data_IF_157520258570
#
_entry.id   IF_157520258570
#
_cell.length_a   1.000
_cell.length_b   1.000
_cell.length_c   1.000
_cell.angle_alpha   90.00
_cell.angle_beta   90.00
_cell.angle_gamma   90.00
#
_symmetry.space_group_name_H-M   'P 1'
#
loop_
_entity.id
_entity.type
_entity.pdbx_description
1 polymer ?
#
# COMPACT_ATOMS: atom_id res chain seq x y z
N UNK A 1 72.24 2.42 11.35
CA UNK A 1 70.90 2.75 10.65
C UNK A 1 69.93 2.19 10.42
N UNK A 2 68.88 1.71 10.52
CA UNK A 2 68.15 0.74 11.00
C UNK A 2 67.06 0.95 9.42
N UNK A 3 66.78 -0.51 8.33
CA UNK A 3 65.50 -0.35 7.84
C UNK A 3 65.06 -1.76 7.89
N UNK A 4 63.85 -1.61 8.99
CA UNK A 4 63.05 -2.61 9.46
C UNK A 4 62.14 -3.24 7.91
N UNK A 5 62.23 -3.76 7.36
CA UNK A 5 61.46 -4.74 6.40
C UNK A 5 60.06 -4.81 7.27
N UNK A 6 59.10 -4.71 7.36
CA UNK A 6 57.64 -5.42 7.83
C UNK A 6 57.24 -6.22 7.36
N UNK A 7 57.72 -7.33 6.86
CA UNK A 7 56.65 -8.29 6.50
C UNK A 7 55.55 -8.84 6.92
N UNK A 8 54.58 -8.36 6.35
CA UNK A 8 53.00 -8.10 6.65
C UNK A 8 52.37 -9.11 5.89
N UNK A 9 52.27 -9.84 6.53
CA UNK A 9 52.05 -11.34 6.08
C UNK A 9 50.16 -11.04 6.06
N UNK A 10 49.83 -11.17 4.05
CA UNK A 10 48.40 -10.79 3.38
C UNK A 10 47.31 -11.73 4.06
N UNK A 11 48.07 -12.61 4.83
CA UNK A 11 46.97 -13.39 5.06
C UNK A 11 46.41 -13.03 6.83
N UNK A 12 46.96 -11.82 7.74
CA UNK A 12 46.15 -11.56 8.43
C UNK A 12 45.36 -9.97 8.51
N UNK A 13 45.22 -9.52 7.11
CA UNK A 13 44.41 -8.93 6.84
C UNK A 13 42.97 -9.13 6.14
N UNK A 14 42.57 -9.81 5.76
CA UNK A 14 41.95 -10.52 4.85
C UNK A 14 40.85 -11.26 5.59
N UNK A 15 41.30 -11.71 7.09
CA UNK A 15 40.45 -12.09 8.16
C UNK A 15 39.40 -11.11 8.85
N UNK A 16 39.79 -9.59 9.29
CA UNK A 16 38.92 -8.83 9.89
C UNK A 16 38.05 -8.46 8.80
N UNK A 17 38.88 -8.21 7.64
CA UNK A 17 37.66 -7.79 6.10
C UNK A 17 36.59 -8.79 5.59
N UNK A 18 36.80 -9.73 6.15
CA UNK A 18 35.97 -11.22 5.83
C UNK A 18 34.41 -10.70 7.11
N UNK A 19 34.47 -10.35 8.12
CA UNK A 19 33.96 -10.21 9.46
C UNK A 19 32.73 -9.41 9.62
N UNK A 20 33.84 -7.89 9.05
CA UNK A 20 32.84 -6.56 9.06
C UNK A 20 31.44 -6.90 8.13
N UNK A 21 31.53 -7.91 7.05
CA UNK A 21 30.67 -7.72 5.70
C UNK A 21 29.33 -8.35 6.80
N UNK A 22 29.38 -9.55 7.84
CA UNK A 22 28.07 -9.55 8.16
C UNK A 22 27.39 -8.41 9.49
N UNK A 23 28.36 -7.75 9.53
CA UNK A 23 27.15 -6.51 10.71
C UNK A 23 26.09 -5.42 9.62
N UNK A 24 26.22 -6.32 8.60
CA UNK A 24 25.11 -4.98 7.23
C UNK A 24 24.04 -5.60 7.82
N UNK A 25 23.06 -5.96 8.66
CA UNK A 25 21.72 -6.48 8.58
C UNK A 25 20.65 -5.46 8.28
N UNK A 26 20.66 -6.05 6.71
CA UNK A 26 19.59 -5.33 5.68
C UNK A 26 18.44 -5.00 6.55
N UNK A 27 17.84 -5.25 7.55
CA UNK A 27 16.94 -4.90 8.19
C UNK A 27 16.91 -3.78 9.20
N UNK A 28 17.79 -3.12 9.11
CA UNK A 28 17.95 -1.86 9.90
C UNK A 28 18.50 -1.14 9.44
N UNK A 29 18.39 -1.08 7.82
CA UNK A 29 18.34 0.31 6.71
C UNK A 29 17.21 1.17 7.13
N UNK A 30 17.55 2.32 7.72
CA UNK A 30 16.65 3.24 7.83
C UNK A 30 16.41 3.18 6.64
N UNK A 31 15.06 2.98 6.30
CA UNK A 31 14.36 3.43 4.62
C UNK A 31 13.68 4.74 5.33
N UNK A 32 14.31 5.73 4.63
CA UNK A 32 13.52 7.39 4.97
C UNK A 32 12.18 7.22 4.53
N UNK A 33 11.43 6.17 5.29
CA UNK A 33 10.37 6.75 4.57
C UNK A 33 9.57 8.14 5.98
N UNK A 34 9.25 9.26 5.31
CA UNK A 34 8.89 10.38 5.37
C UNK A 34 7.64 10.01 6.38
N UNK A 35 7.91 9.81 7.51
CA UNK A 35 6.89 9.44 8.37
C UNK A 35 6.10 10.57 8.81
N UNK A 36 5.84 11.82 7.43
CA UNK A 36 4.77 12.72 7.57
C UNK A 36 3.72 12.08 7.03
N UNK A 37 2.32 11.80 8.17
CA UNK A 37 1.45 11.93 7.45
C UNK A 37 0.87 12.34 6.07
N UNK A 38 0.85 11.45 5.04
CA UNK A 38 0.59 11.97 3.67
C UNK A 38 -0.84 13.40 3.62
N UNK A 39 -0.51 14.19 2.96
CA UNK A 39 -0.88 15.72 2.80
C UNK A 39 -2.00 15.14 2.28
N UNK A 40 -3.06 15.63 3.03
CA UNK A 40 -5.00 15.34 2.85
C UNK A 40 -4.82 16.01 1.68
N UNK A 41 -4.98 15.42 0.48
CA UNK A 41 -5.62 16.07 -0.56
C UNK A 41 -7.03 16.59 -1.04
N UNK A 42 -7.17 17.31 -0.12
CA UNK A 42 -8.82 17.87 -0.63
C UNK A 42 -9.37 17.96 -1.74
N UNK A 43 -10.11 17.49 -2.76
CA UNK A 43 -11.06 17.41 -3.69
C UNK A 43 -12.09 18.56 -3.78
N UNK A 44 -12.40 19.10 -5.04
CA UNK A 44 -13.72 19.54 -5.16
C UNK A 44 -15.40 18.84 -4.87
N UNK A 45 -14.73 17.52 -4.66
CA UNK A 45 -15.71 16.16 -4.65
C UNK A 45 -15.63 15.68 -3.16
N UNK A 46 -14.75 16.32 -2.11
CA UNK A 46 -14.62 16.40 -0.52
C UNK A 46 -15.80 16.14 -0.21
N UNK A 47 -16.61 17.27 -0.26
CA UNK A 47 -18.26 17.80 0.13
C UNK A 47 -19.09 16.49 -0.17
N UNK A 48 -19.37 16.01 -1.41
CA UNK A 48 -20.10 15.04 -1.48
C UNK A 48 -19.53 13.85 -1.27
N UNK A 49 -18.52 13.19 -1.15
CA UNK A 49 -18.05 12.35 -0.75
C UNK A 49 -18.44 12.07 1.19
N UNK A 50 -18.26 13.18 1.61
CA UNK A 50 -18.41 13.25 3.46
C UNK A 50 -20.25 13.06 3.21
N UNK A 51 -20.94 13.54 2.07
CA UNK A 51 -22.14 13.64 2.55
C UNK A 51 -22.79 12.38 2.09
N UNK A 52 -21.83 11.52 1.38
CA UNK A 52 -22.53 10.11 1.16
C UNK A 52 -22.08 9.65 2.07
N UNK A 53 -20.89 9.20 2.74
CA UNK A 53 -20.72 8.86 4.45
C UNK A 53 -21.92 9.01 5.51
N UNK A 54 -22.33 10.55 5.47
CA UNK A 54 -23.71 10.47 6.41
C UNK A 54 -25.33 9.95 5.82
N UNK A 55 -25.06 10.31 4.88
CA UNK A 55 -25.90 9.04 4.01
C UNK A 55 -25.99 7.86 4.50
N UNK A 56 -25.29 7.21 4.71
CA UNK A 56 -24.91 5.47 5.26
C UNK A 56 -24.94 5.28 6.69
N UNK A 57 -24.63 6.38 7.69
CA UNK A 57 -25.15 6.42 8.59
C UNK A 57 -26.60 6.49 9.01
N UNK A 58 -26.77 7.65 8.49
CA UNK A 58 -28.47 7.94 8.77
C UNK A 58 -29.65 6.91 8.53
N UNK A 59 -29.01 5.96 7.28
CA UNK A 59 -30.16 5.82 6.29
C UNK A 59 -29.34 3.27 6.76
N UNK A 60 -28.56 3.24 7.08
CA UNK A 60 -27.61 1.82 7.46
C UNK A 60 -27.47 1.87 8.37
N UNK A 61 -27.93 0.57 9.02
CA UNK A 61 -27.43 0.06 10.71
C UNK A 61 -26.35 -0.57 10.56
N UNK A 62 -26.02 -1.30 9.03
CA UNK A 62 -24.80 -2.47 8.84
C UNK A 62 -23.63 -1.32 7.85
N UNK A 63 -22.44 -2.20 8.21
CA UNK A 63 -21.48 -1.63 7.38
C UNK A 63 -21.36 -2.00 6.11
N UNK A 64 -21.24 -1.34 5.27
CA UNK A 64 -21.57 -1.18 3.82
C UNK A 64 -19.81 -1.68 3.25
N UNK A 65 -20.10 -3.12 2.89
CA UNK A 65 -18.57 -3.32 2.48
C UNK A 65 -18.39 -2.98 1.24
N UNK A 66 -17.22 -2.62 0.63
CA UNK A 66 -16.77 -2.53 -0.83
C UNK A 66 -15.80 -3.28 -1.35
N UNK A 67 -15.85 -4.00 -2.20
CA UNK A 67 -14.36 -4.52 -2.99
C UNK A 67 -14.32 -3.74 -4.03
N UNK A 68 -12.94 -3.90 -4.52
CA UNK A 68 -12.34 -3.09 -5.74
C UNK A 68 -11.73 -3.64 -6.12
N UNK A 69 -12.07 -3.99 -7.22
CA UNK A 69 -10.56 -5.11 -8.34
C UNK A 69 -9.90 -3.75 -8.91
N UNK A 70 -8.32 -4.33 -9.23
CA UNK A 70 -7.69 -3.21 -9.62
C UNK A 70 -7.89 -2.66 -10.76
N UNK A 71 -8.17 -1.24 -10.47
CA UNK A 71 -8.41 -0.33 -11.58
C UNK A 71 -7.54 0.52 -12.50
N UNK A 72 -7.46 -0.26 -13.64
CA UNK A 72 -5.97 0.28 -14.56
C UNK A 72 -6.72 1.14 -15.98
N UNK A 73 -5.83 1.79 -16.46
CA UNK A 73 -6.26 2.79 -17.65
C UNK A 73 -6.37 2.17 -18.88
N UNK A 74 -7.64 1.77 -19.02
CA UNK A 74 -7.82 1.14 -20.24
C UNK A 74 -7.31 1.92 -21.58
N UNK A 75 -7.78 2.84 -21.29
CA UNK A 75 -8.41 3.88 -22.55
C UNK A 75 -6.43 4.88 -23.00
N UNK A 76 -5.54 4.21 -22.56
CA UNK A 76 -4.30 4.25 -23.14
C UNK A 76 -3.68 5.28 -22.82
N UNK A 77 -4.74 6.91 -22.74
CA UNK A 77 -4.19 8.52 -22.58
C UNK A 77 -3.29 8.76 -21.60
N UNK A 78 -3.21 7.50 -20.44
CA UNK A 78 -2.07 7.87 -19.28
C UNK A 78 -0.88 7.87 -20.32
N UNK A 79 -0.35 7.37 -21.48
CA UNK A 79 0.29 7.40 -22.03
C UNK A 79 0.59 8.63 -22.84
N UNK A 80 -0.53 8.90 -23.56
CA UNK A 80 -0.44 10.05 -24.81
C UNK A 80 -0.69 11.24 -24.19
N UNK A 81 -0.88 11.39 -22.73
CA UNK A 81 -1.07 12.72 -21.88
C UNK A 81 -0.13 12.90 -20.66
N UNK A 82 1.33 12.19 -20.98
CA UNK A 82 2.27 12.30 -19.76
C UNK A 82 1.73 11.83 -18.29
N UNK A 83 0.97 10.92 -18.56
CA UNK A 83 0.06 10.43 -16.87
C UNK A 83 -0.71 11.70 -16.35
N UNK A 84 -1.32 12.64 -17.42
CA UNK A 84 -2.29 13.50 -16.58
C UNK A 84 -3.31 12.84 -15.84
N UNK A 85 -3.94 11.45 -16.73
CA UNK A 85 -4.91 10.18 -16.24
C UNK A 85 -3.53 9.60 -15.27
N UNK A 86 -3.60 9.10 -13.93
CA UNK A 86 -2.91 8.15 -13.69
C UNK A 86 -2.79 6.83 -14.20
N UNK A 87 -2.22 5.96 -14.43
CA UNK A 87 -2.02 4.58 -14.98
C UNK A 87 -3.11 3.94 -13.82
N UNK A 88 -2.85 3.56 -13.05
CA UNK A 88 -3.29 2.84 -11.91
C UNK A 88 -4.08 3.92 -10.75
N UNK A 89 -5.42 3.79 -10.78
CA UNK A 89 -6.04 4.68 -9.84
C UNK A 89 -6.52 4.02 -8.13
N UNK A 90 -6.16 2.42 -8.68
CA UNK A 90 -6.68 1.61 -7.11
C UNK A 90 -6.01 2.24 -5.90
N UNK A 91 -5.19 2.67 -5.12
CA UNK A 91 -5.02 3.16 -4.12
C UNK A 91 -5.44 4.58 -4.09
N UNK A 92 -5.66 4.99 -4.71
CA UNK A 92 -6.78 6.44 -4.65
C UNK A 92 -8.12 6.09 -4.22
N UNK A 93 -8.57 5.42 -5.13
CA UNK A 93 -9.85 4.52 -4.78
C UNK A 93 -10.06 4.25 -3.59
N UNK A 94 -8.94 2.93 -3.30
CA UNK A 94 -9.07 2.73 -1.66
C UNK A 94 -8.96 3.78 -0.70
N UNK A 95 -8.22 4.63 -0.46
CA UNK A 95 -8.24 5.95 0.17
C UNK A 95 -9.01 6.78 0.31
N UNK A 96 -9.84 6.85 -0.90
CA UNK A 96 -10.84 7.52 -1.16
C UNK A 96 -12.74 6.78 -0.05
N UNK A 97 -12.51 5.48 -0.31
CA UNK A 97 -13.30 4.78 -0.02
C UNK A 97 -13.47 4.64 1.72
N UNK A 98 -12.08 4.80 2.43
CA UNK A 98 -11.69 4.47 3.66
C UNK A 98 -12.05 6.05 4.39
N UNK A 99 -11.86 7.37 3.33
CA UNK A 99 -11.87 8.63 3.75
C UNK A 99 -13.42 9.39 3.86
N UNK A 100 -14.66 8.55 3.02
CA UNK A 100 -15.71 8.63 3.20
C UNK A 100 -15.77 8.61 4.62
N UNK A 101 -15.94 7.64 5.39
CA UNK A 101 -15.86 7.54 6.89
C UNK A 101 -18.00 7.07 6.72
N UNK A 102 -18.77 7.26 8.01
CA UNK A 102 -19.81 6.48 8.28
C UNK A 102 -19.76 5.16 8.15
N UNK A 103 -20.69 4.38 7.56
CA UNK A 103 -20.99 3.01 7.71
C UNK A 103 -19.32 2.35 6.34
N UNK A 104 -19.38 3.23 5.57
CA UNK A 104 -18.39 2.83 4.49
C UNK A 104 -16.94 2.46 4.58
N UNK A 105 -16.89 0.60 4.06
CA UNK A 105 -15.55 0.22 4.71
C UNK A 105 -14.83 -0.62 3.22
N UNK A 106 -13.90 -0.43 3.27
CA UNK A 106 -13.32 -1.19 2.05
C UNK A 106 -12.45 -2.16 2.69
N UNK A 107 -12.71 -3.62 1.60
CA UNK A 107 -12.26 -4.73 1.92
C UNK A 107 -11.76 -5.30 0.86
N UNK A 108 -10.39 -6.24 0.98
CA UNK A 108 -9.65 -6.76 -0.07
C UNK A 108 -10.79 -7.23 -1.35
N UNK A 109 -10.20 -7.20 -2.27
CA UNK A 109 -11.08 -8.03 -3.49
C UNK A 109 -10.43 -9.89 -3.21
N UNK A 110 -11.36 -10.28 -3.36
CA UNK A 110 -11.00 -11.56 -3.34
C UNK A 110 -12.13 -12.34 -4.87
N UNK A 111 -11.53 -12.50 -5.96
CA UNK A 111 -12.49 -13.37 -7.09
C UNK A 111 -12.89 -14.92 -6.86
N UNK A 112 -12.42 -15.55 -5.72
CA UNK A 112 -13.02 -16.78 -5.53
C UNK A 112 -14.16 -15.94 -4.72
N UNK A 113 -14.47 -15.31 -3.78
CA UNK A 113 -15.63 -15.31 -3.22
C UNK A 113 -16.60 -14.24 -4.19
N UNK A 114 -16.35 -13.51 -5.23
CA UNK A 114 -17.24 -13.31 -6.38
C UNK A 114 -17.67 -14.11 -7.31
N UNK A 115 -17.11 -15.24 -7.54
CA UNK A 115 -17.25 -15.85 -8.41
C UNK A 115 -18.46 -16.68 -7.53
N UNK A 116 -18.11 -17.00 -6.43
CA UNK A 116 -19.40 -17.97 -5.55
C UNK A 116 -20.45 -17.69 -5.46
N UNK A 117 -20.43 -15.93 -5.14
CA UNK A 117 -21.23 -15.11 -5.11
C UNK A 117 -22.17 -15.21 -6.33
N UNK A 118 -21.64 -15.13 -7.58
CA UNK A 118 -22.08 -15.08 -8.92
C UNK A 118 -22.73 -16.30 -9.37
N UNK A 119 -22.27 -17.58 -8.87
CA UNK A 119 -23.01 -18.66 -9.51
C UNK A 119 -23.59 -19.04 -8.27
N UNK A 120 -23.92 -18.49 -6.94
CA UNK A 120 -24.77 -19.52 -5.57
C UNK A 120 -25.66 -18.79 -5.33
N UNK A 121 -25.50 -17.25 -5.61
CA UNK A 121 -26.90 -16.13 -5.18
C UNK A 121 -26.05 -15.70 -3.40
N UNK A 122 -25.68 -16.62 -2.74
CA UNK A 122 -25.05 -16.40 -1.33
C UNK A 122 -24.30 -15.90 -0.72
N UNK A 123 -24.20 -14.82 -0.38
CA UNK A 123 -23.31 -13.80 0.43
C UNK A 123 -22.62 -13.82 1.73
N UNK A 124 -22.75 -15.11 2.07
CA UNK A 124 -22.56 -14.86 3.61
C UNK A 124 -20.78 -14.35 3.67
N UNK A 125 -20.82 -13.05 4.40
CA UNK A 125 -19.82 -12.44 4.48
C UNK A 125 -19.37 -12.90 6.29
N UNK A 126 -18.73 -14.17 6.12
CA UNK A 126 -17.87 -14.72 7.31
C UNK A 126 -17.21 -13.83 7.43
N UNK A 127 -17.00 -13.02 8.99
CA UNK A 127 -16.60 -12.16 9.61
C UNK A 127 -14.83 -12.05 9.01
N UNK A 128 -14.48 -11.92 8.12
CA UNK A 128 -12.99 -11.17 7.64
C UNK A 128 -12.62 -9.88 8.55
N UNK A 129 -12.22 -10.45 9.60
CA UNK A 129 -11.43 -9.31 10.06
C UNK A 129 -9.91 -9.63 10.56
N UNK A 130 -9.43 -8.53 9.37
CA UNK A 130 -7.96 -8.70 9.24
C UNK A 130 -7.36 -8.57 10.80
N UNK A 131 -6.41 -9.31 11.23
CA UNK A 131 -5.75 -9.01 13.10
C UNK A 131 -4.82 -8.00 12.89
#
# INVERSE_FOLDING_TARGET
MNSRRTSIRFNTVLLPLLILGCALNPQNADIGLDLTLPEARITIYQQAVNQLGLMTDIYSQTPVKIMVKEIQDNTGTSIATSAEIPRDVTEMVKTTLNAIGGNVRYIPYEPEFMIQTAGTGYSDWAEFSLP
#
